data_IF_565455546930
#
_entry.id   IF_565455546930
#
_cell.length_a   1.000
_cell.length_b   1.000
_cell.length_c   1.000
_cell.angle_alpha   90.00
_cell.angle_beta   90.00
_cell.angle_gamma   90.00
#
_symmetry.space_group_name_H-M   'P 1'
#
loop_
_entity.id
_entity.type
_entity.pdbx_description
1 polymer ?
#
# COMPACT_ATOMS: atom_id res chain seq x y z
N UNK A 1 -15.51 1.17 4.64
CA UNK A 1 -14.81 1.93 5.71
C UNK A 1 -13.17 2.10 5.34
N UNK A 2 -12.69 3.26 4.87
CA UNK A 2 -11.56 3.75 4.51
C UNK A 2 -11.05 5.30 5.04
N UNK A 3 -10.20 5.84 4.49
CA UNK A 3 -9.76 6.93 5.00
C UNK A 3 -8.58 6.38 6.08
N UNK A 4 -8.02 7.68 6.51
CA UNK A 4 -6.37 7.85 7.33
C UNK A 4 -6.84 7.42 8.47
N UNK A 5 -8.08 7.08 9.36
CA UNK A 5 -8.27 6.02 10.95
C UNK A 5 -8.33 4.54 10.62
N UNK A 6 -8.43 4.33 9.21
CA UNK A 6 -8.37 2.90 8.70
C UNK A 6 -6.93 2.42 7.51
N UNK A 7 -6.64 1.07 7.77
CA UNK A 7 -5.61 0.45 6.90
C UNK A 7 -6.50 -0.74 6.74
N UNK A 8 -5.84 -1.49 5.32
CA UNK A 8 -6.07 -2.92 4.71
C UNK A 8 -5.19 -3.77 3.94
N UNK A 9 -5.30 -4.90 4.97
CA UNK A 9 -4.26 -6.16 4.64
C UNK A 9 -5.29 -6.88 3.68
N UNK A 10 -4.79 -6.84 2.30
CA UNK A 10 -5.34 -8.25 1.50
C UNK A 10 -4.40 -8.91 0.68
N UNK A 11 -4.66 -9.70 -0.22
CA UNK A 11 -4.15 -10.86 -1.13
C UNK A 11 -3.52 -10.39 -2.19
N UNK A 12 -2.30 -10.22 -2.76
CA UNK A 12 -2.03 -9.40 -4.02
C UNK A 12 -2.27 -10.23 -5.13
N UNK A 13 -2.64 -11.72 -5.16
CA UNK A 13 -3.09 -12.21 -6.55
C UNK A 13 -4.22 -11.43 -7.74
N UNK A 14 -4.65 -10.34 -6.95
CA UNK A 14 -5.94 -9.41 -7.82
C UNK A 14 -5.20 -9.18 -8.99
N UNK A 15 -6.09 -8.37 -10.35
CA UNK A 15 -5.48 -8.38 -11.43
C UNK A 15 -5.80 -6.92 -10.80
N UNK A 16 -4.27 -6.24 -11.96
CA UNK A 16 -4.21 -4.43 -11.81
C UNK A 16 -5.72 -4.09 -11.98
N UNK A 17 -6.41 -2.96 -11.32
CA UNK A 17 -7.87 -2.42 -11.31
C UNK A 17 -8.83 -3.24 -11.20
N UNK A 18 -9.07 -4.06 -10.16
CA UNK A 18 -9.58 -5.31 -10.00
C UNK A 18 -11.22 -4.67 -10.08
N UNK A 19 -11.17 -3.24 -8.85
CA UNK A 19 -12.03 -2.74 -8.48
C UNK A 19 -12.98 -1.83 -9.30
N UNK A 20 -12.24 -1.22 -10.93
CA UNK A 20 -13.04 -0.71 -11.49
C UNK A 20 -14.19 -1.24 -12.51
N UNK A 21 -13.94 -2.96 -12.17
CA UNK A 21 -15.31 -3.57 -13.57
C UNK A 21 -16.25 -3.57 -12.66
N UNK A 22 -17.40 -3.11 -13.41
CA UNK A 22 -18.77 -3.34 -13.14
C UNK A 22 -19.41 -4.68 -13.49
N UNK A 23 -20.02 -4.80 -12.23
CA UNK A 23 -20.92 -6.28 -12.27
C UNK A 23 -21.99 -6.21 -11.89
N UNK A 24 -22.54 -5.45 -11.63
CA UNK A 24 -24.42 -5.24 -12.09
C UNK A 24 -24.92 -5.69 -10.62
N UNK A 25 -24.33 -6.76 -9.58
CA UNK A 25 -24.57 -7.10 -8.70
C UNK A 25 -24.34 -6.01 -7.21
N UNK A 26 -23.63 -5.12 -7.65
CA UNK A 26 -22.99 -3.66 -6.76
C UNK A 26 -24.26 -3.17 -6.88
N UNK A 27 -24.70 -2.31 -5.73
CA UNK A 27 -25.35 -0.89 -5.56
C UNK A 27 -24.12 0.27 -6.10
N UNK A 28 -23.02 0.01 -5.13
CA UNK A 28 -21.81 1.17 -5.66
C UNK A 28 -21.51 1.21 -6.92
N UNK A 29 -21.35 2.47 -7.40
CA UNK A 29 -20.84 2.62 -8.54
C UNK A 29 -18.65 2.12 -8.52
N UNK A 30 -18.30 1.95 -10.17
CA UNK A 30 -17.38 2.09 -9.87
C UNK A 30 -16.31 3.08 -9.26
N UNK A 31 -16.63 4.43 -8.88
CA UNK A 31 -16.02 5.44 -8.78
C UNK A 31 -16.19 5.33 -7.26
N UNK A 32 -17.20 5.16 -6.51
CA UNK A 32 -17.20 5.13 -4.89
C UNK A 32 -16.50 4.09 -4.86
N UNK A 33 -16.44 2.54 -5.40
CA UNK A 33 -15.16 1.72 -5.12
C UNK A 33 -13.52 1.82 -5.29
N UNK A 34 -13.60 2.62 -6.47
CA UNK A 34 -12.25 3.04 -6.72
C UNK A 34 -12.30 3.95 -5.61
N UNK A 35 -12.82 5.26 -5.53
CA UNK A 35 -12.43 6.20 -3.91
C UNK A 35 -12.34 5.24 -2.48
N UNK A 36 -12.92 4.43 -2.26
CA UNK A 36 -12.62 3.52 -1.44
C UNK A 36 -11.50 3.02 -1.00
N UNK A 37 -10.91 2.26 -2.23
CA UNK A 37 -9.76 0.87 -2.63
C UNK A 37 -8.79 2.55 -2.77
N UNK A 38 -8.75 3.24 -3.15
CA UNK A 38 -7.36 3.85 -3.48
C UNK A 38 -6.95 4.61 -2.74
N UNK A 39 -8.01 5.14 -1.83
CA UNK A 39 -8.00 6.41 -0.49
C UNK A 39 -7.54 5.02 0.50
N UNK A 40 -7.70 3.82 0.98
CA UNK A 40 -6.89 2.68 1.78
C UNK A 40 -5.55 2.62 1.77
N UNK A 41 -5.21 2.61 0.45
CA UNK A 41 -3.18 2.52 0.28
C UNK A 41 -3.04 0.99 0.54
N UNK A 42 -4.39 0.22 0.50
CA UNK A 42 -4.20 -1.25 0.87
C UNK A 42 -2.30 -2.13 0.75
N UNK A 43 -2.05 -2.62 1.91
CA UNK A 43 -0.81 -3.26 1.77
C UNK A 43 -1.28 -4.77 0.84
N UNK A 44 -0.82 -5.39 0.40
CA UNK A 44 -0.56 -6.80 -0.74
C UNK A 44 -0.03 -7.80 -0.31
N UNK A 45 0.31 -8.85 -0.36
CA UNK A 45 0.92 -9.64 0.07
C UNK A 45 0.96 -10.94 -1.68
N UNK A 46 2.03 -11.37 -1.59
CA UNK A 46 2.21 -12.59 -2.88
C UNK A 46 3.54 -13.02 -3.20
N UNK A 47 3.20 -14.04 -3.84
CA UNK A 47 4.43 -14.94 -3.83
C UNK A 47 5.04 -14.03 -5.05
N UNK A 48 6.58 -14.08 -4.70
CA UNK A 48 7.31 -13.96 -5.77
C UNK A 48 7.55 -14.37 -7.06
N UNK A 49 6.58 -14.24 -8.08
CA UNK A 49 6.80 -15.03 -9.32
C UNK A 49 7.88 -15.08 -10.19
N UNK A 50 9.10 -14.21 -9.93
CA UNK A 50 10.21 -14.43 -10.82
C UNK A 50 10.95 -13.95 -10.12
N UNK A 51 12.85 -14.48 -10.32
CA UNK A 51 14.14 -13.95 -10.09
C UNK A 51 14.34 -13.04 -9.64
N UNK A 52 15.51 -12.99 -9.40
CA UNK A 52 16.54 -11.79 -9.67
C UNK A 52 17.21 -11.82 -11.03
N UNK A 53 17.07 -10.58 -11.70
CA UNK A 53 17.45 -10.57 -12.85
C UNK A 53 18.74 -11.01 -13.14
N UNK A 54 19.79 -10.40 -12.65
CA UNK A 54 21.18 -10.98 -12.65
C UNK A 54 21.56 -12.25 -11.95
N UNK A 55 20.92 -13.08 -12.27
CA UNK A 55 20.71 -14.78 -11.29
C UNK A 55 21.28 -15.32 -13.03
N UNK A 56 21.96 -16.21 -12.96
CA UNK A 56 21.59 -17.41 -14.34
C UNK A 56 21.22 -18.41 -13.50
N UNK A 57 19.70 -18.73 -13.61
CA UNK A 57 19.33 -19.96 -13.63
C UNK A 57 19.89 -21.57 -13.64
N UNK A 58 18.93 -22.49 -13.23
CA UNK A 58 19.70 -24.36 -13.38
C UNK A 58 20.41 -24.54 -14.43
N UNK A 59 18.99 -23.72 -15.67
CA UNK A 59 18.74 -24.24 -16.84
C UNK A 59 19.72 -23.06 -17.90
N UNK A 60 20.46 -22.27 -17.23
CA UNK A 60 21.83 -22.01 -17.78
C UNK A 60 21.05 -20.40 -18.36
N UNK A 61 20.09 -20.07 -18.32
CA UNK A 61 19.48 -18.33 -18.84
C UNK A 61 19.13 -17.94 -17.71
N UNK A 62 19.01 -16.71 -18.00
CA UNK A 62 18.44 -15.32 -16.88
C UNK A 62 16.98 -16.02 -17.01
N UNK A 63 16.56 -14.97 -16.10
CA UNK A 63 15.15 -14.44 -16.08
C UNK A 63 14.45 -13.87 -17.08
N UNK A 64 15.22 -12.58 -18.02
CA UNK A 64 14.94 -11.71 -18.88
C UNK A 64 15.02 -12.88 -20.12
N UNK A 65 16.13 -13.66 -20.30
CA UNK A 65 15.79 -14.58 -21.46
C UNK A 65 14.51 -15.25 -21.23
N UNK A 66 14.44 -16.03 -20.11
CA UNK A 66 13.00 -16.92 -19.88
C UNK A 66 12.04 -15.79 -20.76
N UNK A 67 11.70 -15.00 -20.18
CA UNK A 67 10.53 -13.95 -20.45
C UNK A 67 10.25 -13.52 -22.30
N UNK A 68 11.73 -13.60 -22.29
CA UNK A 68 11.95 -13.27 -24.39
C UNK A 68 11.37 -14.78 -24.93
N UNK A 69 11.78 -15.81 -24.43
CA UNK A 69 11.37 -17.40 -24.76
C UNK A 69 10.08 -17.44 -24.81
N UNK A 70 9.43 -17.21 -23.28
CA UNK A 70 8.31 -17.93 -23.28
C UNK A 70 7.31 -16.73 -24.26
N UNK A 71 7.66 -15.24 -24.73
CA UNK A 71 6.66 -14.13 -24.93
C UNK A 71 6.57 -15.01 -26.64
N UNK A 72 8.45 -15.47 -27.24
CA UNK A 72 8.20 -16.01 -28.33
C UNK A 72 7.45 -17.19 -29.09
N UNK A 73 7.42 -17.93 -27.97
CA UNK A 73 6.44 -19.07 -27.98
C UNK A 73 4.98 -19.08 -27.93
N UNK A 74 5.10 -18.17 -27.18
CA UNK A 74 3.55 -17.62 -27.29
C UNK A 74 2.69 -17.04 -28.24
N UNK A 75 3.68 -16.37 -28.98
CA UNK A 75 2.84 -15.83 -30.35
C UNK A 75 3.13 -16.34 -31.41
N UNK A 76 3.43 -17.76 -31.31
CA UNK A 76 2.86 -18.73 -32.13
C UNK A 76 1.35 -19.13 -32.68
N UNK A 77 0.82 -19.14 -33.72
CA UNK A 77 -0.40 -18.77 -34.19
C UNK A 77 -1.54 -19.91 -33.51
N UNK A 78 -0.81 -20.91 -32.73
CA UNK A 78 -1.70 -22.00 -31.98
C UNK A 78 -1.63 -21.14 -30.69
N UNK A 79 -1.17 -20.88 -30.11
CA UNK A 79 -1.55 -20.31 -28.52
C UNK A 79 -1.47 -18.82 -28.55
N UNK A 80 -1.99 -18.45 -29.68
CA UNK A 80 -1.73 -16.68 -29.31
C UNK A 80 -3.47 -16.16 -28.94
N UNK A 81 -4.22 -17.44 -28.71
CA UNK A 81 -5.65 -17.14 -28.12
C UNK A 81 -5.67 -17.03 -26.55
N UNK A 82 -4.27 -17.70 -25.99
CA UNK A 82 -4.13 -17.28 -24.53
C UNK A 82 -3.08 -16.70 -24.19
N UNK A 83 -3.68 -15.99 -23.06
CA UNK A 83 -3.26 -15.00 -22.40
C UNK A 83 -1.97 -15.58 -21.21
N UNK A 84 -0.97 -14.87 -21.05
CA UNK A 84 0.34 -15.37 -20.09
C UNK A 84 -0.04 -15.28 -19.06
N UNK A 85 -0.01 -16.06 -17.94
CA UNK A 85 -0.25 -15.97 -16.26
C UNK A 85 0.90 -16.04 -15.62
N UNK A 86 0.93 -15.05 -14.93
CA UNK A 86 2.07 -14.77 -14.27
C UNK A 86 2.69 -15.64 -13.68
N UNK A 87 2.05 -17.23 -13.26
CA UNK A 87 2.70 -18.19 -12.58
C UNK A 87 3.27 -19.03 -13.51
N UNK A 88 3.35 -18.75 -14.97
CA UNK A 88 4.47 -19.51 -15.84
C UNK A 88 5.86 -20.32 -15.37
N UNK A 89 6.47 -19.32 -14.20
CA UNK A 89 7.48 -19.53 -13.64
C UNK A 89 7.86 -20.78 -12.77
N UNK A 90 6.71 -21.10 -12.27
CA UNK A 90 6.44 -22.00 -11.29
C UNK A 90 6.79 -23.36 -11.66
N UNK A 91 5.54 -23.69 -12.82
CA UNK A 91 5.51 -24.74 -13.66
C UNK A 91 6.77 -25.15 -14.62
N UNK A 92 7.57 -24.48 -14.64
CA UNK A 92 8.85 -24.19 -15.65
C UNK A 92 10.02 -25.00 -14.50
N UNK A 93 10.07 -24.40 -13.11
CA UNK A 93 10.88 -24.69 -12.11
C UNK A 93 10.39 -25.79 -11.91
N UNK A 94 9.16 -26.21 -11.44
CA UNK A 94 8.43 -27.74 -11.36
C UNK A 94 9.43 -28.94 -11.77
N UNK A 95 9.21 -28.86 -13.11
CA UNK A 95 9.83 -29.80 -13.75
C UNK A 95 11.34 -29.80 -13.77
N UNK A 96 12.46 -28.53 -13.02
CA UNK A 96 13.47 -28.81 -12.92
C UNK A 96 14.03 -29.58 -11.84
N UNK A 97 12.83 -29.10 -10.71
CA UNK A 97 12.78 -29.68 -9.60
C UNK A 97 12.84 -31.58 -9.73
N UNK A 98 11.74 -31.87 -10.28
CA UNK A 98 11.65 -33.28 -10.41
C UNK A 98 12.47 -33.92 -11.38
N UNK A 99 13.32 -33.66 -12.51
CA UNK A 99 14.33 -33.79 -12.69
C UNK A 99 15.25 -33.84 -11.94
N UNK A 100 16.12 -32.98 -11.20
CA UNK A 100 16.81 -32.93 -10.26
C UNK A 100 16.59 -34.29 -9.16
N UNK A 101 15.53 -34.08 -8.67
CA UNK A 101 15.17 -35.01 -7.78
C UNK A 101 15.25 -36.77 -8.34
N UNK A 102 14.52 -36.67 -9.32
CA UNK A 102 14.37 -38.03 -9.76
C UNK A 102 16.42 -38.94 -10.30
N UNK A 103 17.36 -37.43 -11.10
CA UNK A 103 18.47 -37.89 -11.01
C UNK A 103 19.20 -37.89 -9.79
N UNK A 104 18.72 -37.50 -8.96
CA UNK A 104 19.57 -38.12 -7.47
C UNK A 104 19.04 -39.07 -6.72
N UNK A 105 17.83 -39.33 -7.68
CA UNK A 105 16.95 -40.35 -6.59
C UNK A 105 17.58 -42.14 -7.34
N UNK A 106 18.15 -41.75 -8.90
CA UNK A 106 18.51 -42.98 -9.84
C UNK A 106 19.43 -43.06 -9.32
N UNK A 107 20.63 -42.23 -8.59
CA UNK A 107 21.69 -42.66 -7.57
C UNK A 107 21.84 -43.11 -6.59
N UNK A 108 20.97 -43.29 -5.81
CA UNK A 108 20.69 -43.67 -4.40
C UNK A 108 20.26 -45.42 -4.82
N UNK A 109 18.77 -45.62 -5.70
CA UNK A 109 18.75 -46.72 -5.89
C UNK A 109 19.54 -47.46 -6.40
N UNK A 110 20.76 -47.22 -7.00
CA UNK A 110 22.27 -47.94 -7.76
C UNK A 110 22.54 -48.67 -6.58
N UNK A 111 22.78 -47.50 -5.76
CA UNK A 111 23.66 -47.96 -4.22
C UNK A 111 23.09 -48.62 -2.91
N UNK A 112 21.73 -48.40 -2.84
CA UNK A 112 21.06 -48.93 -2.37
C UNK A 112 21.21 -50.65 -1.92
N UNK A 113 21.42 -51.40 -0.91
CA UNK A 113 21.60 -52.75 -1.05
C UNK A 113 19.87 -53.28 -0.44
N UNK A 114 19.08 -53.84 -1.14
CA UNK A 114 17.74 -54.73 -1.02
C UNK A 114 18.33 -56.28 -0.50
N UNK A 115 17.33 -57.09 0.22
CA UNK A 115 17.73 -57.57 0.29
C UNK A 115 17.00 -59.24 -0.22
N UNK A 116 16.91 -58.99 -1.48
CA UNK A 116 16.59 -59.71 -2.78
C UNK A 116 18.53 -59.68 -3.59
N UNK A 117 19.36 -58.64 -3.09
CA UNK A 117 20.45 -58.55 -3.44
C UNK A 117 20.13 -57.70 -5.16
N UNK A 118 19.44 -57.43 -5.69
CA UNK A 118 19.04 -56.36 -6.81
C UNK A 118 19.14 -55.19 -7.17
N UNK A 119 19.69 -54.90 -7.77
CA UNK A 119 19.93 -53.24 -8.13
C UNK A 119 19.06 -52.50 -9.18
N UNK A 120 17.79 -51.84 -7.89
CA UNK A 120 16.77 -50.90 -8.89
C UNK A 120 17.01 -49.77 -9.59
N UNK A 121 16.51 -49.62 -10.28
CA UNK A 121 16.52 -48.14 -11.06
C UNK A 121 14.88 -47.85 -11.25
N UNK A 122 14.95 -46.73 -11.72
CA UNK A 122 13.64 -45.61 -11.58
C UNK A 122 12.32 -46.74 -12.78
N UNK A 123 13.07 -46.89 -13.50
CA UNK A 123 12.14 -48.44 -14.50
C UNK A 123 11.36 -49.48 -13.55
N UNK A 124 11.69 -49.72 -12.21
CA UNK A 124 11.42 -50.79 -12.12
C UNK A 124 10.37 -50.42 -10.61
N UNK A 125 9.69 -49.14 -11.16
CA UNK A 125 8.64 -48.68 -9.97
C UNK A 125 7.23 -49.21 -9.78
N UNK A 126 6.65 -49.44 -8.68
CA UNK A 126 5.84 -50.00 -8.60
C UNK A 126 4.87 -48.93 -7.68
N UNK A 127 3.65 -48.83 -8.01
CA UNK A 127 2.22 -47.89 -7.08
C UNK A 127 2.97 -48.55 -5.44
N UNK A 128 3.11 -50.04 -5.38
CA UNK A 128 3.17 -50.37 -4.05
C UNK A 128 4.91 -50.17 -3.41
N UNK A 129 5.83 -49.60 -3.90
CA UNK A 129 6.84 -50.15 -3.36
C UNK A 129 7.20 -48.58 -2.20
N UNK A 130 7.33 -48.89 -1.12
CA UNK A 130 7.10 -47.89 -0.01
C UNK A 130 8.36 -47.20 0.03
N UNK A 131 9.69 -47.87 -0.19
CA UNK A 131 10.61 -47.84 -0.30
C UNK A 131 11.17 -46.59 -1.64
N UNK A 132 10.89 -46.60 -2.39
CA UNK A 132 11.07 -45.98 -3.55
C UNK A 132 10.64 -44.71 -3.62
N UNK A 133 9.00 -44.97 -3.00
CA UNK A 133 8.38 -43.53 -2.49
C UNK A 133 9.27 -42.54 -1.43
N UNK A 134 9.60 -43.63 -0.40
CA UNK A 134 10.24 -42.56 0.70
C UNK A 134 12.02 -41.96 -0.06
N UNK A 135 12.12 -42.83 -0.72
CA UNK A 135 13.49 -42.07 -1.71
C UNK A 135 13.28 -40.55 -2.59
N UNK A 136 11.99 -40.68 -3.09
CA UNK A 136 11.54 -39.75 -3.87
C UNK A 136 11.59 -38.70 -2.99
N UNK A 137 10.42 -38.48 -1.85
CA UNK A 137 9.95 -37.34 -0.71
C UNK A 137 11.63 -37.19 -0.14
N UNK A 138 12.44 -38.13 0.14
CA UNK A 138 13.77 -37.82 0.76
C UNK A 138 14.54 -36.76 -0.10
N UNK A 139 14.40 -36.94 -1.32
CA UNK A 139 15.04 -36.85 -2.27
C UNK A 139 15.03 -35.13 -2.94
N UNK A 140 13.34 -34.80 -2.81
CA UNK A 140 12.73 -33.63 -3.23
C UNK A 140 13.06 -33.02 -1.69
N UNK A 141 12.64 -33.22 -0.85
CA UNK A 141 13.16 -31.81 0.05
C UNK A 141 14.83 -31.94 0.18
N UNK A 142 16.20 -32.08 -0.16
CA UNK A 142 17.14 -31.95 -0.37
C UNK A 142 17.10 -31.32 -1.50
N UNK A 143 16.69 -30.65 -2.20
CA UNK A 143 16.15 -30.22 -3.55
C UNK A 143 16.81 -28.37 -3.59
N UNK A 144 17.64 -28.00 -3.80
CA UNK A 144 18.17 -26.85 -3.81
C UNK A 144 18.56 -26.52 -5.10
N UNK A 145 17.55 -25.44 -5.49
CA UNK A 145 18.58 -24.53 -6.82
C UNK A 145 17.83 -23.12 -7.43
N UNK A 146 18.64 -22.27 -8.20
CA UNK A 146 18.00 -20.95 -8.63
C UNK A 146 17.61 -21.22 -9.69
N UNK A 147 16.12 -21.10 -9.53
CA UNK A 147 14.97 -21.51 -10.91
C UNK A 147 14.79 -19.77 -11.62
N UNK A 148 13.55 -19.88 -12.01
CA UNK A 148 13.33 -18.85 -12.99
C UNK A 148 12.42 -17.90 -12.11
N UNK A 149 12.16 -18.73 -10.97
CA UNK A 149 11.26 -18.20 -10.03
C UNK A 149 12.24 -17.44 -8.63
N UNK A 150 13.01 -17.32 -8.60
CA UNK A 150 14.37 -17.28 -7.65
C UNK A 150 14.78 -18.81 -7.26
N UNK A 151 15.43 -18.84 -5.68
CA UNK A 151 15.50 -19.99 -5.26
C UNK A 151 14.50 -20.89 -4.65
N UNK A 152 14.66 -21.92 -5.11
CA UNK A 152 13.64 -23.17 -5.26
C UNK A 152 13.94 -24.16 -3.69
N UNK A 153 13.60 -24.27 -2.71
CA UNK A 153 13.48 -25.14 -1.91
C UNK A 153 12.24 -25.48 -1.46
N UNK A 154 12.35 -26.57 -0.45
CA UNK A 154 11.17 -27.08 0.20
C UNK A 154 11.48 -27.24 1.67
N UNK A 155 10.34 -27.10 2.21
CA UNK A 155 9.68 -27.34 3.89
C UNK A 155 8.91 -28.80 3.86
N UNK A 156 9.25 -29.82 3.98
CA UNK A 156 7.68 -31.06 3.64
C UNK A 156 7.32 -30.69 2.44
N UNK A 157 6.08 -30.35 2.58
CA UNK A 157 5.53 -30.36 1.24
C UNK A 157 5.47 -29.05 1.05
N UNK A 158 5.93 -28.16 1.39
CA UNK A 158 5.37 -26.51 0.63
C UNK A 158 7.26 -26.46 0.51
N UNK A 159 6.50 -25.57 -0.53
CA UNK A 159 7.73 -24.24 -1.30
C UNK A 159 8.41 -23.30 -0.26
N UNK A 160 9.54 -23.05 -0.43
CA UNK A 160 10.33 -22.08 0.59
C UNK A 160 10.28 -20.97 -0.77
N UNK A 161 9.88 -19.85 -0.15
CA UNK A 161 9.91 -18.55 -1.71
C UNK A 161 10.39 -17.35 -0.50
N UNK A 162 10.41 -16.40 -1.71
CA UNK A 162 10.06 -14.90 -1.21
C UNK A 162 8.96 -14.27 -1.31
N UNK A 163 8.22 -13.92 -0.81
CA UNK A 163 7.16 -12.83 -0.43
C UNK A 163 7.08 -11.30 -0.53
N UNK A 164 6.06 -11.05 -1.64
CA UNK A 164 6.38 -9.77 -1.90
C UNK A 164 5.58 -9.10 -1.14
N UNK A 165 5.58 -7.81 -0.86
CA UNK A 165 4.69 -7.13 0.27
C UNK A 165 5.04 -5.55 -1.09
N UNK A 166 3.56 -5.68 -1.33
CA UNK A 166 3.24 -4.44 -2.48
C UNK A 166 2.06 -3.33 -1.63
N UNK A 167 2.17 -2.18 -2.29
CA UNK A 167 1.27 -1.56 -1.75
C UNK A 167 0.65 -0.63 -3.01
N UNK A 168 -0.89 -0.55 -2.67
CA UNK A 168 -1.35 0.31 -3.85
C UNK A 168 -0.77 1.75 -3.38
N UNK A 169 -0.34 3.03 -4.63
CA UNK A 169 -0.12 3.80 -4.49
C UNK A 169 -0.18 4.45 -5.30
N UNK A 170 -0.85 5.76 -5.02
CA UNK A 170 -0.96 7.53 -6.07
C UNK A 170 -0.03 7.98 -6.70
N UNK A 171 0.02 8.61 -7.65
CA UNK A 171 0.79 9.59 -7.99
C UNK A 171 1.85 9.43 -9.31
N UNK A 172 1.73 8.60 -10.25
CA UNK A 172 2.59 7.98 -11.09
C UNK A 172 1.82 8.53 -12.07
N UNK A 173 2.78 9.18 -13.20
CA UNK A 173 2.69 9.90 -14.25
C UNK A 173 2.75 8.77 -15.49
N UNK A 174 2.31 8.42 -16.61
CA UNK A 174 2.24 7.80 -17.68
C UNK A 174 2.69 8.56 -19.06
N UNK A 175 4.11 8.23 -18.44
CA UNK A 175 4.65 9.43 -19.80
C UNK A 175 4.73 8.54 -20.98
N UNK A 176 3.53 8.87 -21.72
CA UNK A 176 3.97 8.53 -23.02
C UNK A 176 4.66 9.07 -24.14
N UNK A 177 5.95 9.22 -24.84
CA UNK A 177 6.43 9.22 -25.54
C UNK A 177 7.35 10.63 -25.70
N UNK A 178 8.98 10.81 -25.47
CA UNK A 178 9.53 11.37 -26.64
C UNK A 178 10.69 10.36 -26.19
N UNK A 179 11.72 10.02 -27.26
CA UNK A 179 13.00 9.66 -27.85
C UNK A 179 13.93 9.61 -26.58
N UNK A 180 14.25 7.82 -26.51
CA UNK A 180 15.60 7.63 -26.14
C UNK A 180 16.34 8.11 -24.74
N UNK A 181 15.54 7.82 -24.07
CA UNK A 181 16.19 7.77 -22.55
C UNK A 181 15.40 8.00 -20.98
N UNK A 182 15.45 6.11 -20.59
CA UNK A 182 14.68 6.47 -19.42
C UNK A 182 15.54 7.02 -18.14
N UNK A 183 14.85 7.94 -17.73
CA UNK A 183 14.87 8.18 -16.54
C UNK A 183 14.02 8.23 -15.14
N UNK A 184 13.52 8.16 -14.42
CA UNK A 184 12.46 8.14 -13.09
C UNK A 184 13.15 9.00 -12.42
N UNK A 185 11.58 10.03 -12.73
CA UNK A 185 11.86 11.25 -11.57
C UNK A 185 10.40 10.97 -10.76
N UNK A 186 11.31 10.57 -9.42
CA UNK A 186 10.97 10.38 -8.48
C UNK A 186 10.30 11.39 -7.87
N UNK A 187 8.95 11.79 -7.86
CA UNK A 187 8.26 13.09 -7.52
C UNK A 187 7.73 12.87 -5.91
N UNK A 188 7.78 13.69 -5.07
CA UNK A 188 7.86 13.25 -3.68
C UNK A 188 6.38 13.71 -3.80
N UNK A 189 5.45 13.46 -3.02
CA UNK A 189 4.16 13.57 -1.95
C UNK A 189 3.91 13.85 -1.07
N UNK A 190 4.05 15.67 -1.78
CA UNK A 190 3.30 16.85 -0.25
C UNK A 190 2.49 17.51 -1.75
N UNK A 191 0.79 17.34 -1.31
CA UNK A 191 0.37 18.29 -1.30
C UNK A 191 -1.33 17.22 -0.95
N UNK A 192 -2.19 18.15 -0.11
CA UNK A 192 -3.00 17.81 0.70
C UNK A 192 -4.31 17.96 -0.65
N UNK A 193 -5.69 16.82 -0.22
CA UNK A 193 -6.86 16.87 -0.48
C UNK A 193 -7.38 17.63 -0.25
N UNK A 194 -8.29 18.31 -1.25
CA UNK A 194 -9.79 19.22 -1.10
C UNK A 194 -10.84 18.55 -1.36
N UNK A 195 -11.78 18.78 -0.26
CA UNK A 195 -13.33 18.10 -0.42
C UNK A 195 -13.76 18.78 -1.87
N UNK A 196 -14.94 17.73 -1.92
CA UNK A 196 -15.53 17.62 -3.39
C UNK A 196 -16.93 18.03 -3.82
N UNK A 197 -16.78 19.42 -3.11
CA UNK A 197 -18.54 20.24 -2.62
C UNK A 197 -18.87 21.26 -3.54
N UNK A 198 -17.35 21.44 -4.54
CA UNK A 198 -17.42 23.27 -5.26
C UNK A 198 -17.38 22.92 -7.05
N UNK A 199 -17.35 21.89 -7.35
CA UNK A 199 -17.60 21.29 -8.74
C UNK A 199 -18.22 20.92 -9.48
N UNK A 200 -19.38 21.63 -10.38
CA UNK A 200 -20.79 21.12 -11.18
C UNK A 200 -19.81 20.96 -12.25
N UNK A 201 -19.92 19.41 -13.21
CA UNK A 201 -20.84 19.25 -14.55
C UNK A 201 -20.57 19.88 -15.75
N UNK A 202 -19.21 20.71 -15.81
CA UNK A 202 -18.89 21.61 -16.89
C UNK A 202 -17.61 21.69 -17.51
N UNK A 203 -16.54 21.23 -16.94
CA UNK A 203 -15.32 20.92 -17.40
C UNK A 203 -14.96 19.53 -17.64
N UNK A 204 -14.05 19.69 -18.47
CA UNK A 204 -13.62 18.08 -19.28
C UNK A 204 -12.20 18.33 -18.09
N UNK A 205 -12.15 17.24 -18.65
CA UNK A 205 -10.87 15.91 -18.08
C UNK A 205 -9.09 16.67 -17.88
N UNK A 206 -9.69 17.78 -18.50
CA UNK A 206 -7.71 18.55 -17.97
C UNK A 206 -8.41 20.53 -17.61
N UNK A 207 -9.37 20.56 -16.50
CA UNK A 207 -9.19 22.16 -16.39
C UNK A 207 -8.60 22.20 -15.07
N UNK A 208 -8.53 23.51 -15.37
CA UNK A 208 -7.47 24.18 -13.96
C UNK A 208 -8.71 25.75 -12.89
N UNK A 209 -8.57 25.67 -12.24
CA UNK A 209 -9.55 26.49 -11.29
C UNK A 209 -8.84 27.44 -10.68
N UNK A 210 -9.06 29.01 -10.38
CA UNK A 210 -8.65 29.87 -9.33
C UNK A 210 -10.02 30.12 -8.40
N UNK A 211 -9.83 29.64 -7.28
CA UNK A 211 -10.59 30.61 -6.14
C UNK A 211 -10.60 32.39 -6.27
N UNK A 212 -11.41 32.96 -6.88
CA UNK A 212 -11.79 34.52 -6.52
C UNK A 212 -12.51 34.78 -5.33
N UNK A 213 -11.46 34.97 -4.55
CA UNK A 213 -12.65 35.36 -2.85
C UNK A 213 -12.90 36.36 -2.25
N UNK A 214 -12.93 37.67 -3.79
CA UNK A 214 -13.82 38.46 -3.78
C UNK A 214 -15.50 37.83 -4.33
N UNK A 215 -15.72 36.53 -4.92
CA UNK A 215 -16.51 36.44 -5.76
C UNK A 215 -17.38 35.47 -4.98
N UNK A 216 -16.11 34.50 -4.21
CA UNK A 216 -16.47 33.01 -3.87
C UNK A 216 -17.10 32.34 -4.92
N UNK A 217 -16.04 32.22 -5.85
CA UNK A 217 -16.53 31.35 -6.93
C UNK A 217 -14.77 31.06 -7.73
N UNK A 218 -15.26 29.93 -8.39
CA UNK A 218 -14.09 29.27 -9.02
C UNK A 218 -14.26 29.46 -10.43
N UNK A 219 -13.32 30.72 -10.89
CA UNK A 219 -12.95 30.76 -12.05
C UNK A 219 -12.20 29.71 -13.01
N UNK A 220 -12.34 29.29 -14.11
CA UNK A 220 -11.72 28.18 -15.61
C UNK A 220 -10.41 29.41 -15.97
N UNK A 221 -9.28 28.61 -15.50
CA UNK A 221 -8.02 29.35 -15.94
C UNK A 221 -7.16 28.29 -16.99
N UNK A 222 -6.29 28.70 -17.78
CA UNK A 222 -5.80 27.80 -18.44
C UNK A 222 -4.67 27.36 -17.79
N UNK A 223 -3.99 26.10 -18.06
CA UNK A 223 -3.27 25.15 -16.82
C UNK A 223 -1.90 25.86 -17.35
N UNK A 224 -1.37 26.65 -18.60
CA UNK A 224 -0.09 26.95 -18.83
C UNK A 224 0.20 28.49 -18.01
N UNK A 225 -0.44 29.04 -17.33
CA UNK A 225 -0.11 30.57 -17.11
C UNK A 225 0.17 30.09 -15.26
N UNK A 226 1.34 30.65 -14.99
CA UNK A 226 1.97 30.66 -12.80
C UNK A 226 0.47 31.82 -12.41
N UNK A 227 -0.30 30.51 -12.12
CA UNK A 227 -1.13 31.26 -11.11
C UNK A 227 -1.59 29.98 -9.59
N UNK A 228 -1.81 30.17 -8.54
CA UNK A 228 -1.48 29.24 -7.80
C UNK A 228 -3.34 28.89 -7.73
N UNK A 229 -3.20 27.62 -8.36
CA UNK A 229 -4.22 26.88 -8.73
C UNK A 229 -4.51 25.66 -8.07
N UNK A 230 -5.93 25.21 -8.25
CA UNK A 230 -6.10 24.18 -7.65
C UNK A 230 -6.30 22.68 -8.95
N UNK A 231 -5.46 21.86 -9.19
CA UNK A 231 -5.91 20.98 -9.97
C UNK A 231 -6.24 20.21 -9.53
N UNK A 232 -7.47 19.47 -10.29
CA UNK A 232 -7.78 17.96 -10.20
C UNK A 232 -6.82 17.37 -11.17
N UNK A 233 -6.10 16.74 -10.78
CA UNK A 233 -4.94 15.70 -11.22
C UNK A 233 -5.25 14.00 -11.50
N UNK A 234 -5.85 13.07 -12.10
CA UNK A 234 -6.18 12.24 -12.20
C UNK A 234 -4.74 11.18 -11.76
N UNK A 235 -4.63 11.09 -10.41
CA UNK A 235 -3.70 10.14 -9.86
C UNK A 235 -3.82 9.05 -9.75
N UNK A 236 -3.42 8.83 -11.09
CA UNK A 236 -3.07 6.70 -11.25
C UNK A 236 -2.35 6.13 -9.93
N UNK A 237 -3.16 5.04 -9.44
CA UNK A 237 -2.50 3.82 -8.80
C UNK A 237 -2.05 2.49 -9.24
N UNK A 238 -1.51 2.45 -8.93
CA UNK A 238 -0.62 0.86 -9.00
C UNK A 238 -0.11 0.42 -7.70
N UNK A 239 0.40 -0.72 -7.94
CA UNK A 239 0.30 -1.66 -6.95
C UNK A 239 2.21 -2.07 -6.97
N UNK A 240 3.24 -1.42 -6.17
CA UNK A 240 4.78 -0.98 -5.78
C UNK A 240 5.13 -2.20 -5.06
N UNK A 241 6.13 -3.03 -5.16
CA UNK A 241 6.73 -3.66 -3.96
C UNK A 241 7.32 -2.62 -3.17
N UNK A 242 7.21 -2.66 -1.95
CA UNK A 242 7.38 -2.10 -0.69
C UNK A 242 9.00 -3.18 0.33
N UNK A 243 9.00 -4.18 0.31
CA UNK A 243 9.18 -5.21 0.54
C UNK A 243 9.56 -6.36 0.23
N UNK A 244 10.36 -6.98 0.73
CA UNK A 244 10.45 -8.74 0.09
C UNK A 244 10.74 -9.23 1.67
N UNK A 245 9.98 -10.62 1.66
CA UNK A 245 10.27 -11.57 2.85
C UNK A 245 10.75 -12.79 2.34
N UNK A 246 11.94 -13.10 2.54
CA UNK A 246 13.16 -14.03 2.63
C UNK A 246 12.40 -15.51 4.01
N UNK A 247 11.31 -15.78 3.51
CA UNK A 247 11.06 -17.33 4.31
C UNK A 247 12.17 -17.90 4.71
N UNK A 248 13.33 -18.33 3.78
CA UNK A 248 14.15 -19.16 4.67
C UNK A 248 15.20 -18.21 5.69
N UNK A 249 15.29 -17.01 5.39
CA UNK A 249 16.26 -16.49 6.48
C UNK A 249 15.29 -15.49 7.40
N UNK A 250 14.19 -15.71 7.31
CA UNK A 250 13.15 -15.08 7.79
C UNK A 250 13.47 -13.71 8.46
N UNK A 251 13.87 -12.71 7.13
CA UNK A 251 14.40 -11.65 7.30
C UNK A 251 13.42 -10.88 6.02
N UNK A 252 13.00 -9.66 6.81
CA UNK A 252 12.08 -8.70 5.57
C UNK A 252 13.15 -7.61 5.02
N UNK A 253 13.32 -7.41 3.81
CA UNK A 253 14.36 -6.27 3.02
C UNK A 253 13.20 -5.31 2.71
N UNK A 254 13.30 -4.09 3.31
CA UNK A 254 12.79 -3.21 3.05
C UNK A 254 13.07 -2.09 1.95
N UNK A 255 12.02 -2.03 0.39
CA UNK A 255 12.88 -1.45 -0.51
C UNK A 255 12.63 -0.02 -0.63
N UNK A 256 11.20 0.02 0.17
CA UNK A 256 10.77 1.13 0.00
C UNK A 256 10.10 1.81 1.71
N UNK A 257 9.69 2.95 2.07
CA UNK A 257 9.14 2.88 3.04
C UNK A 257 7.62 3.15 2.63
N UNK A 258 6.79 2.38 3.76
CA UNK A 258 5.25 2.97 3.38
C UNK A 258 4.66 4.16 3.56
N UNK A 259 3.89 4.26 2.74
CA UNK A 259 2.89 5.68 3.02
C UNK A 259 1.30 5.40 3.29
N UNK A 260 1.36 6.42 4.27
CA UNK A 260 -0.09 6.57 4.96
C UNK A 260 -1.15 7.40 4.35
N UNK A 261 -2.15 7.06 4.08
CA UNK A 261 -3.53 7.97 3.88
C UNK A 261 -3.16 9.04 4.58
N UNK A 262 -2.69 9.35 6.00
CA UNK A 262 -3.03 10.52 6.74
C UNK A 262 -1.29 10.89 7.11
N UNK A 263 -0.25 10.23 6.23
CA UNK A 263 1.04 10.27 6.56
C UNK A 263 1.51 9.63 7.38
N UNK A 264 0.82 9.36 8.76
CA UNK A 264 0.80 8.79 9.86
C UNK A 264 0.24 7.53 9.95
N UNK A 265 0.86 6.68 10.63
CA UNK A 265 -0.05 5.44 10.89
C UNK A 265 -1.18 5.68 12.01
N UNK A 266 -2.08 4.94 11.04
CA UNK A 266 -3.48 4.38 12.00
C UNK A 266 -3.44 3.88 13.36
N UNK A 267 -3.71 4.44 14.14
CA UNK A 267 -3.58 3.54 15.60
C UNK A 267 -4.84 2.43 15.66
N UNK A 268 -4.23 2.21 16.74
CA UNK A 268 -5.38 0.51 16.57
C UNK A 268 -6.49 0.88 17.32
N UNK A 269 -6.82 1.79 18.50
CA UNK A 269 -8.11 2.23 18.91
C UNK A 269 -8.23 4.14 18.91
N UNK A 270 -9.51 4.49 19.74
CA UNK A 270 -9.15 5.81 19.64
C UNK A 270 -8.64 6.03 21.22
N UNK A 271 -7.27 6.99 20.89
CA UNK A 271 -6.56 7.11 22.24
C UNK A 271 -7.80 7.76 23.49
N UNK A 272 -7.52 7.52 24.57
CA UNK A 272 -7.97 7.90 25.94
C UNK A 272 -8.12 9.38 25.76
N UNK A 273 -8.85 10.16 25.90
CA UNK A 273 -8.55 11.44 25.74
C UNK A 273 -8.77 11.57 27.48
N UNK A 274 -7.39 11.71 27.85
CA UNK A 274 -7.35 12.18 29.02
C UNK A 274 -8.09 13.70 29.56
N UNK A 275 -9.10 13.97 29.96
CA UNK A 275 -9.91 15.14 30.34
C UNK A 275 -9.31 14.89 31.62
N UNK A 276 -8.08 15.36 31.54
CA UNK A 276 -7.92 16.68 32.85
C UNK A 276 -8.93 17.57 32.86
N UNK A 277 -9.60 17.33 33.86
CA UNK A 277 -10.94 18.28 35.01
C UNK A 277 -10.11 19.42 35.15
N UNK A 278 -9.72 20.27 34.53
CA UNK A 278 -8.79 21.80 35.51
C UNK A 278 -10.33 22.54 35.63
N UNK A 279 -10.59 22.66 36.90
CA UNK A 279 -11.78 23.32 37.95
C UNK A 279 -10.92 25.05 37.76
N UNK A 280 -11.03 25.53 36.48
CA UNK A 280 -11.07 26.74 35.88
C UNK A 280 -12.14 27.50 36.74
N UNK A 281 -11.63 28.36 37.94
CA UNK A 281 -12.62 29.32 38.73
C UNK A 281 -12.79 30.45 37.88
N UNK A 282 -13.99 30.18 37.12
CA UNK A 282 -13.95 31.32 36.59
C UNK A 282 -14.73 32.87 37.67
N UNK A 283 -13.53 33.29 37.84
CA UNK A 283 -13.40 34.51 38.55
C UNK A 283 -14.29 35.84 38.09
N UNK A 284 -14.81 36.70 38.48
CA UNK A 284 -15.11 37.78 38.00
C UNK A 284 -14.17 38.38 37.22
N UNK A 285 -14.41 38.90 35.89
CA UNK A 285 -13.40 39.83 35.32
C UNK A 285 -12.92 40.76 35.83
N UNK A 286 -11.30 41.09 36.13
CA UNK A 286 -10.62 42.38 36.47
C UNK A 286 -11.35 43.36 36.11
N UNK A 287 -11.55 44.03 35.03
CA UNK A 287 -11.94 44.98 34.39
C UNK A 287 -13.81 45.46 35.25
N UNK A 288 -14.70 44.15 35.40
CA UNK A 288 -15.69 44.57 36.12
C UNK A 288 -15.54 44.78 37.59
N UNK A 289 -14.75 44.10 38.42
CA UNK A 289 -14.67 44.41 39.69
C UNK A 289 -14.06 45.89 39.88
N UNK A 290 -12.97 46.78 38.77
CA UNK A 290 -12.42 47.66 38.66
C UNK A 290 -13.50 48.86 38.49
N UNK A 291 -14.04 48.60 37.68
CA UNK A 291 -15.75 49.41 36.87
C UNK A 291 -16.12 49.50 39.00
N UNK A 292 -16.76 48.24 39.33
CA UNK A 292 -17.68 48.44 40.40
C UNK A 292 -16.75 49.28 41.38
N UNK A 293 -15.42 49.06 42.00
CA UNK A 293 -15.34 49.78 43.07
C UNK A 293 -14.88 51.07 42.39
N UNK A 294 -14.85 51.46 41.48
CA UNK A 294 -14.47 52.99 41.08
C UNK A 294 -16.23 53.84 41.24
N UNK A 295 -17.05 53.36 40.44
CA UNK A 295 -17.97 53.57 41.29
C UNK A 295 -19.00 53.62 42.67
N UNK A 296 -18.51 52.87 43.67
CA UNK A 296 -18.38 52.85 44.82
C UNK A 296 -17.80 53.50 45.27
N UNK A 297 -16.91 53.66 45.40
CA UNK A 297 -15.62 54.93 45.49
C UNK A 297 -16.50 56.38 45.25
N UNK A 298 -17.29 56.50 44.15
CA UNK A 298 -17.25 57.92 44.07
C UNK A 298 -18.80 57.85 44.58
N UNK A 299 -19.87 57.09 44.61
CA UNK A 299 -20.89 57.13 45.55
C UNK A 299 -20.33 57.20 47.25
N UNK A 300 -19.40 57.18 47.77
CA UNK A 300 -18.95 57.39 48.99
C UNK A 300 -18.11 58.69 49.21
N UNK A 301 -17.89 59.31 48.25
CA UNK A 301 -17.06 60.52 48.29
C UNK A 301 -18.73 61.15 48.05
N UNK A 302 -19.65 60.78 47.46
CA UNK A 302 -20.86 62.02 47.52
C UNK A 302 -21.29 62.14 48.39
N UNK A 303 -21.77 60.67 49.09
CA UNK A 303 -22.39 60.72 50.20
C UNK A 303 -21.65 61.56 51.16
N UNK A 304 -20.54 61.77 51.36
CA UNK A 304 -19.98 62.74 52.03
C UNK A 304 -19.72 63.98 52.14
N UNK A 305 -19.95 64.24 51.05
CA UNK A 305 -19.94 65.76 50.36
C UNK A 305 -21.25 66.34 50.77
N UNK A 306 -22.56 65.10 50.63
CA UNK A 306 -23.87 65.58 51.47
C UNK A 306 -24.03 65.70 52.70
N UNK A 307 -23.07 64.74 53.63
CA UNK A 307 -23.29 64.78 54.77
C UNK A 307 -22.20 66.42 55.22
N UNK A 308 -21.52 66.48 55.01
CA UNK A 308 -20.64 67.76 55.07
C UNK A 308 -21.51 69.15 54.78
N UNK A 309 -22.25 68.85 53.83
CA UNK A 309 -22.94 70.24 53.41
C UNK A 309 -24.39 70.50 54.18
N UNK A 310 -24.92 68.96 54.62
CA UNK A 310 -26.17 69.27 55.75
C UNK A 310 -25.43 69.66 57.08
N UNK A 311 -24.43 68.98 57.53
CA UNK A 311 -23.88 69.95 58.99
C UNK A 311 -23.14 71.45 58.63
N UNK A 312 -22.75 71.85 57.82
CA UNK A 312 -22.72 73.07 57.24
C UNK A 312 -23.67 74.53 57.42
N UNK A 313 -24.91 73.55 56.95
CA UNK A 313 -25.89 74.08 56.42
C UNK A 313 -26.91 73.97 57.51
N UNK A 314 -26.65 73.36 58.33
CA UNK A 314 -27.88 72.87 59.79
C UNK A 314 -28.49 74.02 60.36
N UNK A 315 -27.68 75.08 60.48
CA UNK A 315 -28.54 76.23 61.35
C UNK A 315 -28.63 77.41 61.02
N UNK A 316 -28.59 77.46 59.41
CA UNK A 316 -29.14 78.33 58.58
C UNK A 316 -30.49 78.13 58.45
N UNK A 317 -31.30 78.51 59.05
CA UNK A 317 -32.90 78.51 58.77
C UNK A 317 -33.34 80.15 58.01
#
# INVERSE_FOLDING_TARGET
MFGAGYFWLLVGWYNSNWYTEENGALECTTEQMAEAVESSMYISTQARLLGGENVTTVSGITVSEYQTLLEEHIQQDRLSRYSLIGQAAYGYDSIWAMALALNRSAEILKTTSYDDGLRRGLENFTYSDKNMSTIFFNTLEEVYFEGVSGPVSFSGADRIGIINIEQLRGGHLWSGLRGTLWSVAEFSVDDQWTPEELISETAGEDACFILDTSLDQLLPVSCEERHSFICKKVAVFQEVVIAEHDVAKNRIDWLRSISWPGGEVPLDHTPEVIFTRVEIYEGIPTIIYVINCSLAGLGILLAIGCLIFNIYYKNQK
#
